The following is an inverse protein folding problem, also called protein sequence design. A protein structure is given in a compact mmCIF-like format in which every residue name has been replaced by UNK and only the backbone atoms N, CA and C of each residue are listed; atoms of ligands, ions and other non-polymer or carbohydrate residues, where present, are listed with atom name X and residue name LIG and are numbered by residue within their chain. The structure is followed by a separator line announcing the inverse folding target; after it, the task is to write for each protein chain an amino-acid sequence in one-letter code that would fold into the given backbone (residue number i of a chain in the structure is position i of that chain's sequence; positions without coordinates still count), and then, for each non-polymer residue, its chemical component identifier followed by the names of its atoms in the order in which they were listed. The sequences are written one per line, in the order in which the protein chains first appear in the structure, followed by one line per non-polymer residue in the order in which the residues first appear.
data_IF_469901933466
#
_entry.id   IF_469901933466
#
_cell.length_a   1.000
_cell.length_b   1.000
_cell.length_c   1.000
_cell.angle_alpha   90.00
_cell.angle_beta   90.00
_cell.angle_gamma   90.00
#
_symmetry.space_group_name_H-M   'P 1'
#
loop_
_entity.id
_entity.type
_entity.pdbx_description
1 polymer ?
#
# COMPACT_ATOMS: atom_id res chain seq x y z
N UNK A 1 -7.96 -2.63 -13.18
CA UNK A 1 -6.54 -2.07 -13.23
C UNK A 1 -5.90 -2.66 -12.32
N UNK A 2 -4.16 -2.93 -12.76
CA UNK A 2 -3.31 -3.96 -12.22
C UNK A 2 -2.37 -2.90 -11.60
N UNK A 3 -2.14 -3.18 -10.14
CA UNK A 3 -1.11 -2.37 -9.22
C UNK A 3 0.00 -3.44 -9.70
N UNK A 4 1.31 -2.68 -10.16
CA UNK A 4 2.32 -3.96 -10.90
C UNK A 4 3.13 -3.35 -9.03
N UNK A 5 3.43 -4.65 -7.97
CA UNK A 5 4.30 -4.43 -6.40
C UNK A 5 5.99 -4.06 -7.02
N UNK A 6 6.25 -2.80 -6.52
CA UNK A 6 7.48 -2.42 -6.61
C UNK A 6 8.19 -3.77 -6.09
N UNK A 7 9.92 -3.97 -6.75
CA UNK A 7 10.26 -4.85 -6.97
C UNK A 7 9.73 -6.71 -7.06
N UNK A 8 9.08 -6.79 -8.04
CA UNK A 8 8.39 -7.64 -8.24
C UNK A 8 8.10 -8.36 -9.42
N UNK A 9 8.19 -9.26 -10.18
CA UNK A 9 7.30 -9.17 -11.61
C UNK A 9 6.00 -9.65 -11.81
N UNK A 10 5.14 -8.96 -10.24
CA UNK A 10 3.89 -10.21 -9.87
C UNK A 10 2.76 -9.28 -9.87
N UNK A 11 1.73 -9.20 -10.04
CA UNK A 11 0.46 -8.28 -10.04
C UNK A 11 -0.83 -8.77 -8.85
N UNK A 12 -1.73 -7.60 -8.96
CA UNK A 12 -2.98 -7.59 -8.34
C UNK A 12 -2.83 -7.87 -6.64
N UNK A 13 -4.11 -7.57 -6.31
CA UNK A 13 -4.92 -7.45 -4.93
C UNK A 13 -4.17 -8.52 -4.15
N UNK A 14 -4.39 -9.98 -4.52
CA UNK A 14 -4.34 -11.16 -3.53
C UNK A 14 -3.04 -11.36 -3.72
N UNK A 15 -2.39 -10.69 -4.24
CA UNK A 15 -0.59 -11.21 -4.11
C UNK A 15 0.07 -9.74 -3.14
N UNK A 16 -0.39 -8.32 -3.79
CA UNK A 16 0.13 -7.79 -2.56
C UNK A 16 -0.72 -7.99 -1.28
N UNK A 17 -1.29 -8.24 -0.80
CA UNK A 17 -2.14 -8.91 0.48
C UNK A 17 -1.58 -9.73 0.78
N UNK A 18 -0.60 -10.63 -0.09
CA UNK A 18 0.25 -12.02 0.31
C UNK A 18 1.53 -11.71 0.54
N UNK A 19 2.09 -10.50 -0.25
CA UNK A 19 3.56 -10.20 0.22
C UNK A 19 3.56 -9.41 1.57
N UNK A 20 2.43 -8.80 1.82
CA UNK A 20 2.43 -7.66 3.41
C UNK A 20 2.07 -8.50 4.76
N UNK A 21 1.88 -10.21 4.27
CA UNK A 21 1.87 -11.17 5.38
C UNK A 21 3.24 -11.56 5.58
N UNK A 22 4.22 -11.69 4.33
CA UNK A 22 5.73 -12.33 4.71
C UNK A 22 6.86 -11.26 4.83
N UNK A 23 6.36 -9.58 4.32
CA UNK A 23 7.58 -8.64 4.46
C UNK A 23 7.09 -7.41 4.29
N UNK A 24 7.76 -6.38 3.86
CA UNK A 24 7.62 -4.98 3.93
C UNK A 24 7.69 -4.18 5.36
N UNK A 25 8.18 -3.06 5.83
CA UNK A 25 8.59 -2.16 6.99
C UNK A 25 7.68 -1.08 6.54
N UNK A 26 6.67 -1.32 7.49
CA UNK A 26 5.14 -0.30 7.94
C UNK A 26 5.96 0.86 8.40
N UNK A 27 7.47 1.19 9.19
CA UNK A 27 7.91 2.35 9.08
C UNK A 27 8.36 2.81 8.13
N UNK A 28 8.89 2.51 7.03
CA UNK A 28 9.02 3.20 5.64
C UNK A 28 7.82 3.83 4.80
N UNK A 29 6.79 4.17 5.37
CA UNK A 29 5.75 4.96 4.82
C UNK A 29 5.13 3.96 2.99
N UNK A 30 5.29 5.09 2.07
CA UNK A 30 5.46 4.86 0.65
C UNK A 30 6.69 3.58 0.12
N UNK A 31 7.81 3.31 0.95
CA UNK A 31 8.54 2.91 1.05
C UNK A 31 8.58 1.18 1.30
N UNK A 32 7.31 1.22 1.96
CA UNK A 32 7.21 0.06 2.84
C UNK A 32 7.70 -1.42 1.98
N UNK A 33 7.44 -1.52 0.97
CA UNK A 33 7.81 -2.46 -0.12
C UNK A 33 9.16 -2.95 -0.65
N UNK A 34 9.89 -2.03 -0.11
CA UNK A 34 11.60 -1.51 -1.05
C UNK A 34 12.37 -2.94 -0.66
N UNK A 35 11.95 -3.64 0.71
CA UNK A 35 13.49 -4.76 1.07
C UNK A 35 12.08 -6.05 0.42
N UNK A 36 11.52 -5.86 -0.20
CA UNK A 36 10.71 -7.35 -0.72
C UNK A 36 11.49 -7.93 -1.27
N UNK A 37 12.03 -9.32 -1.41
CA UNK A 37 13.16 -10.08 -1.76
C UNK A 37 12.24 -11.71 -2.64
N UNK A 38 12.89 -11.94 -3.13
CA UNK A 38 12.33 -13.16 -3.74
C UNK A 38 11.99 -13.90 -3.62
N UNK A 39 12.15 -14.24 -1.90
CA UNK A 39 11.93 -15.48 -0.82
C UNK A 39 10.33 -15.21 -0.39
N UNK A 40 10.23 -13.16 -0.62
CA UNK A 40 8.67 -13.16 -0.01
C UNK A 40 7.88 -13.42 -1.08
N UNK A 41 8.07 -13.38 -2.07
CA UNK A 41 7.44 -13.28 -3.75
C UNK A 41 7.31 -14.92 -3.83
N UNK A 42 8.18 -15.83 -3.24
CA UNK A 42 7.70 -17.23 -3.85
C UNK A 42 6.52 -17.70 -2.35
N UNK A 43 7.20 -17.16 -0.87
CA UNK A 43 5.74 -17.55 0.16
C UNK A 43 4.36 -16.83 -0.37
N UNK A 44 4.58 -15.87 -0.72
CA UNK A 44 3.44 -15.58 -1.21
C UNK A 44 2.20 -16.21 -2.25
N UNK A 45 3.30 -16.43 -3.34
CA UNK A 45 3.04 -17.44 -4.40
C UNK A 45 2.15 -18.78 -3.73
N UNK A 46 2.48 -18.80 -3.03
CA UNK A 46 2.20 -20.68 -2.32
C UNK A 46 1.03 -20.32 -1.95
N UNK A 47 0.84 -19.62 -0.55
CA UNK A 47 -0.58 -18.74 -0.34
C UNK A 47 -1.28 -18.77 -1.05
N UNK A 48 -1.28 -17.87 -1.98
CA UNK A 48 -2.14 -17.80 -3.52
C UNK A 48 -3.20 -19.37 -3.82
N UNK A 49 -1.40 -20.07 -4.12
CA UNK A 49 -1.76 -21.25 -5.16
C UNK A 49 -2.58 -22.74 -4.30
N UNK A 50 -2.50 -22.17 -3.28
CA UNK A 50 -3.38 -23.19 -1.46
C UNK A 50 -4.67 -22.57 -1.21
N UNK A 51 -5.10 -21.57 -2.20
CA UNK A 51 -6.53 -20.59 -1.74
C UNK A 51 -6.32 -20.22 -0.47
N UNK A 52 -5.26 -19.87 0.46
CA UNK A 52 -5.11 -19.02 1.19
C UNK A 52 -5.16 -17.93 1.71
N UNK A 53 -5.86 -17.12 0.54
CA UNK A 53 -6.13 -15.71 0.52
C UNK A 53 -7.60 -15.01 -0.28
N UNK A 54 -8.38 -14.99 0.81
CA UNK A 54 -9.74 -14.09 0.52
C UNK A 54 -9.75 -13.04 0.56
N UNK A 55 -10.60 -12.25 -1.01
CA UNK A 55 -11.18 -11.24 -0.78
C UNK A 55 -12.25 -10.49 -1.05
N UNK A 56 -13.06 -10.04 -0.62
CA UNK A 56 -14.15 -9.77 -0.77
C UNK A 56 -14.42 -8.05 -0.76
N UNK A 57 -15.30 -7.57 -1.51
CA UNK A 57 -15.59 -5.90 -1.71
C UNK A 57 -16.85 -6.29 -0.55
N UNK A 58 -16.49 -4.79 0.07
CA UNK A 58 -17.64 -4.81 1.40
C UNK A 58 -18.31 -3.39 0.48
N UNK A 59 -19.57 -3.19 0.88
CA UNK A 59 -20.25 -2.02 0.73
C UNK A 59 -20.09 -1.06 1.56
N UNK A 60 -19.46 0.14 1.84
CA UNK A 60 -19.18 1.05 2.55
C UNK A 60 -19.48 2.49 2.23
N UNK A 61 -19.71 3.55 3.03
CA UNK A 61 -19.74 4.90 2.94
C UNK A 61 -18.79 5.27 2.94
N UNK A 62 -17.21 4.66 3.57
CA UNK A 62 -16.00 4.93 4.11
C UNK A 62 -15.37 5.14 2.48
N UNK A 63 -14.71 6.15 1.98
CA UNK A 63 -13.73 6.47 1.16
C UNK A 63 -12.57 5.51 1.41
N UNK A 64 -12.01 4.88 2.12
CA UNK A 64 -11.06 3.73 2.75
C UNK A 64 -11.65 3.14 3.57
N UNK A 65 -11.59 1.72 2.99
CA UNK A 65 -12.15 0.15 4.34
C UNK A 65 -11.38 -0.64 4.22
N UNK A 66 -10.67 -1.06 5.19
CA UNK A 66 -9.86 -2.81 5.03
C UNK A 66 -10.40 -3.30 6.29
N UNK A 67 -10.92 -4.15 6.00
CA UNK A 67 -11.08 -5.51 6.81
C UNK A 67 -10.06 -6.69 6.64
N UNK A 68 -8.92 -6.52 7.49
CA UNK A 68 -8.05 -7.47 7.42
C UNK A 68 -8.07 -8.78 8.62
N UNK A 69 -8.26 -9.73 8.03
CA UNK A 69 -7.57 -11.18 8.89
C UNK A 69 -6.36 -12.39 8.70
N UNK A 70 -5.31 -12.14 9.38
CA UNK A 70 -4.61 -13.14 9.21
C UNK A 70 -4.33 -13.84 10.30
N UNK A 71 -4.19 -15.22 9.70
CA UNK A 71 -4.29 -16.17 10.75
C UNK A 71 -2.86 -17.11 10.32
N UNK A 72 -2.07 -17.98 11.80
CA UNK A 72 -1.32 -18.75 11.58
C UNK A 72 -0.44 -19.59 12.42
N UNK A 73 -1.05 -20.78 12.26
CA UNK A 73 -1.31 -21.65 13.44
C UNK A 73 -2.97 -21.79 13.96
N UNK A 74 -2.41 -21.23 15.66
CA UNK A 74 -3.23 -21.04 16.66
C UNK A 74 -3.91 -19.74 16.41
N UNK A 75 -2.66 -18.83 16.18
CA UNK A 75 -2.75 -17.43 16.39
C UNK A 75 -3.83 -16.84 14.91
N UNK A 76 -4.30 -15.78 15.47
CA UNK A 76 -5.43 -14.80 14.60
C UNK A 76 -5.51 -13.22 14.83
N UNK A 77 -5.09 -12.36 14.04
CA UNK A 77 -5.21 -11.05 14.09
C UNK A 77 -5.89 -10.60 13.38
N UNK A 78 -7.33 -9.80 13.33
CA UNK A 78 -8.10 -8.61 12.98
C UNK A 78 -7.58 -7.62 12.84
N UNK A 79 -7.65 -6.38 11.33
CA UNK A 79 -7.03 -5.26 11.92
C UNK A 79 -8.35 -4.48 11.08
N UNK A 80 -8.75 -3.86 11.65
CA UNK A 80 -9.99 -2.39 10.78
C UNK A 80 -9.11 -1.08 10.71
N UNK A 81 -8.69 -0.98 9.21
CA UNK A 81 -8.45 0.45 8.87
C UNK A 81 -9.36 1.37 8.39
N UNK A 82 -10.19 2.34 9.11
CA UNK A 82 -11.30 3.62 8.30
C UNK A 82 -10.70 4.41 7.85
N UNK A 83 -11.12 5.43 6.59
CA UNK A 83 -10.98 7.32 6.21
C UNK A 83 -9.59 6.82 6.05
N UNK A 84 -8.37 7.03 5.93
CA UNK A 84 -7.00 6.83 5.57
C UNK A 84 -5.92 5.70 5.40
N UNK A 85 -5.37 5.56 4.63
CA UNK A 85 -4.77 4.25 4.58
C UNK A 85 -3.72 3.78 5.89
N UNK A 86 -3.56 4.66 6.98
CA UNK A 86 -2.85 3.99 8.30
C UNK A 86 -3.93 4.19 9.59
N UNK A 87 -5.05 4.65 9.66
CA UNK A 87 -5.89 4.73 10.69
C UNK A 87 -6.33 3.48 10.96
N UNK A 88 -5.88 2.86 12.11
CA UNK A 88 -6.36 1.74 12.62
C UNK A 88 -7.24 1.97 13.29
N UNK A 89 -8.67 1.39 13.28
CA UNK A 89 -9.70 1.89 14.00
C UNK A 89 -10.44 0.59 15.10
N UNK A 90 -10.01 -0.51 14.55
CA UNK A 90 -10.35 -1.70 15.73
C UNK A 90 -9.17 -2.81 14.96
N UNK A 91 -8.72 -3.40 16.46
CA UNK A 91 -7.42 -4.35 16.43
C UNK A 91 -7.69 -5.49 17.69
N UNK A 92 -7.76 -6.88 17.06
CA UNK A 92 -7.83 -8.23 17.30
C UNK A 92 -7.23 -8.83 17.61
N UNK A 93 -6.26 -9.22 18.58
CA UNK A 93 -5.35 -10.60 19.28
C UNK A 93 -6.21 -11.61 19.22
N UNK A 94 -6.09 -12.99 18.59
CA UNK A 94 -7.06 -14.21 19.50
C UNK A 94 -8.23 -14.12 20.23
N UNK A 95 -9.28 -12.97 19.42
CA UNK A 95 -10.53 -12.52 19.26
C UNK A 95 -10.74 -11.17 20.67
N UNK A 96 -9.48 -11.39 21.12
CA UNK A 96 -9.67 -10.11 22.01
C UNK A 96 -9.28 -8.56 21.57
N UNK A 97 -9.89 -7.68 21.82
CA UNK A 97 -9.81 -6.56 21.29
C UNK A 97 -8.82 -6.01 22.11
N UNK A 98 -7.75 -5.06 21.53
CA UNK A 98 -6.51 -4.69 21.69
C UNK A 98 -6.74 -2.94 22.17
N UNK A 99 -6.37 -2.30 23.40
CA UNK A 99 -6.30 -0.61 23.15
C UNK A 99 -5.55 -0.10 22.25
N UNK A 100 -6.33 0.70 21.63
CA UNK A 100 -5.51 1.47 20.60
C UNK A 100 -4.91 2.75 21.08
N UNK A 101 -3.86 3.46 20.74
CA UNK A 101 -3.57 4.78 21.65
C UNK A 101 -4.31 5.67 20.93
N UNK A 102 -5.30 6.88 21.40
CA UNK A 102 -5.72 7.73 21.50
C UNK A 102 -4.85 8.15 20.08
N UNK A 103 -3.84 8.25 20.10
CA UNK A 103 -2.69 8.99 19.14
C UNK A 103 -3.06 9.21 17.71
N UNK A 104 -3.60 7.73 17.39
CA UNK A 104 -3.66 7.24 15.48
C UNK A 104 -5.32 7.93 15.26
N UNK A 105 -6.52 8.24 16.11
CA UNK A 105 -7.54 8.99 15.99
C UNK A 105 -7.63 10.16 15.21
N UNK A 106 -7.17 11.29 14.91
CA UNK A 106 -7.11 12.92 14.92
C UNK A 106 -7.34 12.71 13.77
N UNK A 107 -6.57 12.35 12.38
CA UNK A 107 -6.53 13.03 10.78
C UNK A 107 -7.44 13.02 10.41
N UNK A 108 -9.31 13.12 11.27
CA UNK A 108 -10.55 13.19 10.49
C UNK A 108 -10.30 14.96 9.41
N UNK A 109 -9.07 15.62 9.92
CA UNK A 109 -9.07 16.72 9.32
C UNK A 109 -8.15 16.30 7.47
N UNK A 110 -8.93 16.09 6.63
CA UNK A 110 -8.25 16.09 5.40
C UNK A 110 -7.92 17.75 5.44
N UNK A 111 -6.67 17.64 5.67
CA UNK A 111 -5.81 18.84 5.43
C UNK A 111 -6.11 19.51 3.95
N UNK A 112 -6.71 20.30 3.86
CA UNK A 112 -7.15 20.95 2.55
C UNK A 112 -5.93 21.57 2.19
N UNK A 113 -4.86 20.76 0.88
CA UNK A 113 -3.49 20.84 0.61
C UNK A 113 -3.78 22.62 0.66
N UNK A 114 -2.72 23.46 0.52
CA UNK A 114 -3.39 25.01 -0.39
C UNK A 114 -2.74 24.87 -1.41
N UNK A 115 -4.18 25.43 -1.95
CA UNK A 115 -4.12 25.58 -3.52
C UNK A 115 -2.96 26.49 -3.97
N UNK A 116 -2.33 26.25 -4.83
CA UNK A 116 -1.56 27.38 -5.29
C UNK A 116 -2.08 27.36 -7.17
N UNK A 117 -0.98 28.72 -7.17
CA UNK A 117 -1.60 28.75 -8.85
C UNK A 117 -0.42 27.82 -9.81
N UNK A 118 -0.29 28.17 -11.55
CA UNK A 118 0.42 27.05 -12.08
C UNK A 118 1.83 28.38 -12.14
N UNK A 119 1.53 30.13 -12.26
CA UNK A 119 2.49 30.89 -11.77
C UNK A 119 3.20 30.22 -10.61
N UNK A 120 2.68 30.54 -8.96
CA UNK A 120 3.71 30.29 -8.11
C UNK A 120 4.43 28.86 -8.53
N UNK A 121 4.04 27.88 -8.65
CA UNK A 121 4.58 26.55 -9.02
C UNK A 121 5.86 26.61 -9.93
N UNK A 122 5.50 27.79 -11.18
CA UNK A 122 6.40 27.59 -12.15
C UNK A 122 7.50 29.17 -11.34
N UNK A 123 7.29 29.99 -10.29
CA UNK A 123 8.19 30.79 -9.23
C UNK A 123 8.93 30.03 -8.32
N UNK A 124 8.49 28.81 -8.15
CA UNK A 124 8.79 27.95 -6.69
C UNK A 124 10.14 26.80 -7.39
N UNK A 125 9.50 26.21 -8.62
CA UNK A 125 10.94 25.60 -9.54
C UNK A 125 11.24 25.98 -9.62
N UNK A 126 11.72 27.53 -10.28
CA UNK A 126 13.01 28.22 -10.45
C UNK A 126 14.11 28.91 -9.66
N UNK A 127 13.10 28.94 -8.28
CA UNK A 127 14.26 29.44 -6.71
C UNK A 127 14.10 28.60 -5.97
N UNK A 128 14.05 27.20 -5.75
CA UNK A 128 14.27 26.23 -4.78
C UNK A 128 15.61 25.29 -4.98
N UNK A 129 15.77 25.37 -4.60
CA UNK A 129 17.51 24.51 -4.24
C UNK A 129 17.28 23.24 -4.82
N UNK A 130 17.97 22.76 -6.04
CA UNK A 130 17.62 21.18 -6.72
C UNK A 130 17.91 20.37 -5.47
N UNK A 131 18.92 20.50 -4.44
CA UNK A 131 18.91 19.55 -3.53
C UNK A 131 17.49 19.42 -2.80
N UNK A 132 17.06 20.15 -2.96
CA UNK A 132 16.23 19.95 -2.05
C UNK A 132 14.90 19.75 -2.54
N UNK A 133 14.74 19.37 -3.54
CA UNK A 133 13.79 18.98 -4.47
C UNK A 133 14.20 17.29 -5.56
N UNK A 134 15.56 17.15 -5.27
CA UNK A 134 16.07 16.15 -6.00
C UNK A 134 15.48 14.76 -5.89
N UNK A 135 14.90 14.72 -4.57
CA UNK A 135 14.05 13.22 -4.17
C UNK A 135 13.22 13.33 -5.24
N UNK A 136 12.26 14.26 -5.87
CA UNK A 136 11.11 13.72 -6.49
C UNK A 136 11.36 12.98 -8.21
N UNK A 137 13.02 12.91 -8.71
CA UNK A 137 13.31 12.32 -9.59
C UNK A 137 13.80 11.03 -9.12
N UNK A 138 13.54 10.44 -8.01
CA UNK A 138 13.42 9.02 -7.52
C UNK A 138 11.97 8.49 -7.58
N UNK A 139 11.03 9.33 -7.46
CA UNK A 139 9.93 8.97 -7.56
C UNK A 139 9.59 9.25 -9.31
N UNK A 140 10.16 9.89 -10.12
CA UNK A 140 9.71 9.82 -11.52
C UNK A 140 10.82 8.57 -12.12
N UNK A 141 12.07 8.17 -12.08
CA UNK A 141 12.23 6.58 -12.23
C UNK A 141 11.78 5.91 -11.50
N UNK A 142 11.23 5.57 -10.61
CA UNK A 142 10.51 4.52 -9.80
C UNK A 142 8.91 4.24 -10.80
N UNK A 143 8.28 5.15 -10.86
CA UNK A 143 7.45 5.36 -11.66
C UNK A 143 7.24 5.06 -13.39
N UNK A 144 8.43 5.49 -13.41
CA UNK A 144 8.76 5.22 -15.65
C UNK A 144 9.11 3.92 -15.22
N UNK A 145 9.84 3.01 -14.26
CA UNK A 145 9.84 1.90 -14.60
C UNK A 145 9.12 1.23 -14.16
N UNK A 146 7.83 1.30 -13.59
CA UNK A 146 6.50 0.97 -13.60
C UNK A 146 5.87 0.72 -14.42
N UNK A 147 5.92 1.82 -15.53
CA UNK A 147 5.02 2.15 -16.22
C UNK A 147 5.16 1.76 -17.54
N UNK A 148 6.89 1.40 -17.74
CA UNK A 148 7.70 0.43 -18.54
C UNK A 148 7.70 -0.94 -18.42
N UNK A 149 7.13 -1.88 -17.42
CA UNK A 149 6.89 -2.89 -16.64
C UNK A 149 5.84 -3.45 -17.35
N UNK A 150 4.64 -2.12 -17.04
CA UNK A 150 3.48 -2.11 -17.15
C UNK A 150 2.79 -2.31 -19.15
N UNK A 151 4.22 -1.58 -19.75
CA UNK A 151 3.75 -1.91 -20.83
C UNK A 151 4.22 -3.40 -21.89
N UNK A 152 5.25 -4.02 -21.20
CA UNK A 152 6.02 -5.12 -21.97
C UNK A 152 5.03 -6.54 -21.62
N UNK A 153 4.25 -6.36 -20.31
CA UNK A 153 3.35 -7.44 -20.21
C UNK A 153 2.05 -6.97 -20.89
N UNK A 154 1.65 -8.07 -21.34
CA UNK A 154 0.16 -8.31 -21.84
C UNK A 154 -0.47 -9.43 -20.94
N UNK A 155 -0.75 -8.71 -20.07
CA UNK A 155 -1.29 -9.48 -18.59
C UNK A 155 -2.71 -10.31 -19.29
N UNK A 156 -3.34 -10.30 -19.99
CA UNK A 156 -5.00 -10.56 -19.99
C UNK A 156 -4.64 -11.71 -21.12
N UNK A 157 -5.29 -13.14 -20.88
CA UNK A 157 -5.86 -14.15 -21.78
C UNK A 157 -7.12 -12.99 -22.25
N UNK A 158 -7.40 -12.98 -23.81
CA UNK A 158 -8.45 -12.32 -24.27
C UNK A 158 -9.65 -13.70 -24.07
N UNK A 159 -10.78 -13.01 -23.25
CA UNK A 159 -12.11 -13.87 -23.23
C UNK A 159 -12.78 -12.94 -23.41
#
# INVERSE_FOLDING_TARGET
MGVTIPGTTVCGVPLAAAIGAFGGDPQKGLKTLEDITPRHVEMAQKLIANNAVDIAVEETPDFIHLDLTLSAGENCCRVVVKGTHTNVVELYINGQPQPLSEKQNTSTQRETLPTFSLQQAYEFINRVDFNDIRFILDAARLNSALAAEGKTKKIWPEH
#
